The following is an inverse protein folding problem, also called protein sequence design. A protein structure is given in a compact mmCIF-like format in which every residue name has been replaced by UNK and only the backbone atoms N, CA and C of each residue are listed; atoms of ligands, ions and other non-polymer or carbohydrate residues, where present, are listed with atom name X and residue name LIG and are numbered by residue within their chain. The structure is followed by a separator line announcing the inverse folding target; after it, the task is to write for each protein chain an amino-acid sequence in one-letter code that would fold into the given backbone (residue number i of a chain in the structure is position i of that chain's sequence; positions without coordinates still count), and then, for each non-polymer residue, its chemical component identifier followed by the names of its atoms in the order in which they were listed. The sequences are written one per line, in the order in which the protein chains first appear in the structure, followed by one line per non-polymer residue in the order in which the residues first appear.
data_IF_692215291282
#
_entry.id   IF_692215291282
#
_cell.length_a   1.000
_cell.length_b   1.000
_cell.length_c   1.000
_cell.angle_alpha   90.00
_cell.angle_beta   90.00
_cell.angle_gamma   90.00
#
_symmetry.space_group_name_H-M   'P 1'
#
loop_
_entity.id
_entity.type
_entity.pdbx_description
1 polymer ?
#
# COMPACT_ATOMS: atom_id res chain seq x y z
N UNK A 1 34.88 47.00 -6.63
CA UNK A 1 33.80 46.00 -6.94
C UNK A 1 33.36 44.18 -6.92
N UNK A 2 33.91 44.07 -5.88
CA UNK A 2 33.01 42.52 -5.64
C UNK A 2 31.98 41.91 -5.92
N UNK A 3 31.78 41.46 -6.81
CA UNK A 3 30.53 40.57 -7.03
C UNK A 3 29.64 39.33 -6.41
N UNK A 4 29.26 39.64 -5.07
CA UNK A 4 28.88 38.44 -4.17
C UNK A 4 27.58 37.22 -5.07
N UNK A 5 27.49 35.65 -5.31
CA UNK A 5 26.60 35.17 -5.75
C UNK A 5 25.56 35.29 -4.95
N UNK A 6 24.30 35.21 -4.93
CA UNK A 6 23.20 35.16 -4.13
C UNK A 6 23.20 33.58 -3.73
N UNK A 7 23.63 33.37 -2.36
CA UNK A 7 23.25 32.06 -1.54
C UNK A 7 21.75 31.76 -1.77
N UNK A 8 20.97 31.58 -2.56
CA UNK A 8 19.82 30.97 -2.62
C UNK A 8 19.62 29.55 -1.84
N UNK A 9 19.31 29.59 -0.41
CA UNK A 9 18.64 28.49 0.19
C UNK A 9 17.29 27.86 -0.35
N UNK A 10 17.35 26.78 -1.18
CA UNK A 10 16.15 25.99 -1.63
C UNK A 10 15.20 26.03 0.06
N UNK A 11 14.51 26.95 0.19
CA UNK A 11 13.45 26.21 1.49
C UNK A 11 12.73 25.07 0.76
N UNK A 12 13.09 23.41 0.78
CA UNK A 12 12.10 22.64 0.34
C UNK A 12 11.16 22.54 1.37
N UNK A 13 10.19 23.62 1.69
CA UNK A 13 8.79 23.49 1.51
C UNK A 13 8.26 21.89 0.97
N UNK A 14 8.66 20.84 1.72
CA UNK A 14 8.09 19.55 1.41
C UNK A 14 6.62 19.95 1.03
N UNK A 15 5.67 19.86 0.14
CA UNK A 15 4.43 19.92 0.28
C UNK A 15 4.06 18.26 0.71
N UNK A 16 3.36 18.67 2.22
CA UNK A 16 2.34 17.79 2.41
C UNK A 16 1.38 17.13 1.56
N UNK A 17 1.78 16.79 0.33
CA UNK A 17 0.50 16.38 -0.74
C UNK A 17 0.30 14.75 -0.14
N UNK A 18 -0.23 14.86 0.68
CA UNK A 18 -0.51 13.90 1.63
C UNK A 18 -1.48 13.33 0.40
N UNK A 19 -1.41 12.98 -1.38
CA UNK A 19 -1.71 11.81 -2.17
C UNK A 19 -2.53 10.91 -1.31
N UNK A 20 -4.21 11.01 -1.77
CA UNK A 20 -4.45 10.04 -1.33
C UNK A 20 -3.89 8.42 -1.37
N UNK A 21 -3.44 8.28 -2.69
CA UNK A 21 -2.81 7.16 -3.30
C UNK A 21 -1.88 6.46 -2.41
N UNK A 22 -0.83 7.69 -1.79
CA UNK A 22 0.36 6.86 -1.14
C UNK A 22 -0.43 6.75 0.21
N UNK A 23 -1.38 7.46 1.20
CA UNK A 23 -2.07 6.64 2.07
C UNK A 23 -2.32 5.23 2.02
N UNK A 24 -2.70 4.52 1.22
CA UNK A 24 -3.04 3.87 0.47
C UNK A 24 -2.27 2.43 0.56
N UNK A 25 -1.50 3.25 -0.11
CA UNK A 25 -0.34 2.40 -0.35
C UNK A 25 0.95 1.95 1.20
N UNK A 26 0.48 2.83 1.50
CA UNK A 26 1.08 2.69 3.28
C UNK A 26 0.52 2.04 4.10
N UNK A 27 -1.20 2.01 3.80
CA UNK A 27 -1.63 1.04 4.96
C UNK A 27 -1.80 -0.42 4.55
N UNK A 28 -2.03 -0.10 2.93
CA UNK A 28 -1.41 -1.79 2.51
C UNK A 28 -0.17 -2.85 2.70
N UNK A 29 0.99 -1.84 2.79
CA UNK A 29 2.36 -2.36 3.21
C UNK A 29 2.26 -2.52 4.94
N UNK A 30 1.94 -1.83 5.46
CA UNK A 30 1.29 -1.80 6.81
C UNK A 30 0.83 -3.48 7.80
N UNK A 31 -0.86 -3.53 6.94
CA UNK A 31 -1.10 -4.66 7.05
C UNK A 31 -0.37 -5.98 6.47
N UNK A 32 -0.29 -5.75 5.06
CA UNK A 32 1.30 -6.79 5.17
C UNK A 32 1.99 -7.35 6.13
N UNK A 33 2.80 -6.34 6.58
CA UNK A 33 3.87 -6.30 7.41
C UNK A 33 3.33 -6.97 8.80
N UNK A 34 2.44 -7.00 9.43
CA UNK A 34 1.59 -6.86 10.54
C UNK A 34 1.01 -8.36 10.45
N UNK A 35 0.96 -8.86 8.79
CA UNK A 35 0.37 -10.34 9.27
C UNK A 35 0.85 -11.77 9.43
N UNK A 36 2.12 -11.84 10.14
CA UNK A 36 2.79 -12.39 10.93
C UNK A 36 2.27 -12.69 12.21
N UNK A 37 1.24 -12.21 13.12
CA UNK A 37 1.19 -12.16 13.91
C UNK A 37 -0.76 -12.17 13.96
N UNK A 38 -1.10 -11.96 12.65
CA UNK A 38 -2.59 -12.10 12.46
C UNK A 38 -3.26 -13.41 11.87
N UNK A 39 -2.68 -14.00 11.04
CA UNK A 39 -3.21 -15.19 10.42
C UNK A 39 -3.66 -14.89 9.03
N UNK A 40 -3.80 -15.57 8.12
CA UNK A 40 -4.95 -15.05 6.82
C UNK A 40 -5.51 -14.64 6.84
N UNK A 41 -7.21 -15.41 7.48
CA UNK A 41 -8.47 -14.70 7.34
C UNK A 41 -8.92 -13.42 8.08
N UNK A 42 -7.61 -12.82 8.69
CA UNK A 42 -7.50 -11.43 9.54
C UNK A 42 -7.21 -10.80 8.66
N UNK A 43 -6.09 -10.62 7.76
CA UNK A 43 -5.43 -9.61 6.46
C UNK A 43 -6.36 -9.86 5.56
N UNK A 44 -7.14 -10.84 5.29
CA UNK A 44 -8.27 -10.79 4.20
C UNK A 44 -9.01 -10.02 4.35
N UNK A 45 -9.93 -9.66 6.12
CA UNK A 45 -10.66 -8.84 6.03
C UNK A 45 -10.04 -7.32 6.26
N UNK A 46 -9.08 -7.52 6.66
CA UNK A 46 -8.37 -6.49 6.97
C UNK A 46 -8.13 -5.18 5.29
N UNK A 47 -7.72 -6.13 4.30
CA UNK A 47 -7.95 -6.06 2.86
C UNK A 47 -9.22 -5.36 2.21
N UNK A 48 -9.89 -6.23 2.34
CA UNK A 48 -11.77 -5.74 2.11
C UNK A 48 -11.70 -4.44 2.59
N UNK A 49 -11.88 -4.60 3.82
CA UNK A 49 -12.15 -3.20 4.34
C UNK A 49 -10.96 -1.58 3.68
N UNK A 50 -10.11 -1.71 3.03
CA UNK A 50 -8.81 -0.97 2.54
C UNK A 50 -9.92 -1.26 1.09
N UNK A 51 -9.86 -2.01 0.60
CA UNK A 51 -10.66 -1.87 -0.68
C UNK A 51 -11.56 -1.26 -0.77
N UNK A 52 -12.73 -1.26 0.27
CA UNK A 52 -13.88 -0.43 0.28
C UNK A 52 -13.99 0.53 0.39
N UNK A 53 -12.87 0.93 1.41
CA UNK A 53 -12.29 2.33 2.02
C UNK A 53 -11.48 3.56 0.33
N UNK A 54 -10.90 2.75 -0.33
CA UNK A 54 -10.58 3.21 -1.57
C UNK A 54 -10.85 3.38 -2.61
N UNK A 55 -12.03 2.22 -2.92
CA UNK A 55 -13.49 2.77 -4.02
C UNK A 55 -14.32 3.75 -3.29
N UNK A 56 -14.85 4.21 -2.19
CA UNK A 56 -15.71 5.08 -1.58
C UNK A 56 -15.08 6.49 -2.18
N UNK A 57 -13.56 6.15 -1.39
CA UNK A 57 -12.43 7.68 -2.01
C UNK A 57 -12.25 8.10 -3.74
N UNK A 58 -12.79 7.00 -4.41
CA UNK A 58 -11.93 7.49 -5.42
C UNK A 58 -10.46 7.26 -6.33
N UNK A 59 -10.44 6.16 -5.12
CA UNK A 59 -8.39 5.97 -5.48
C UNK A 59 -8.30 5.74 -6.93
N UNK A 60 -6.95 5.71 -7.25
CA UNK A 60 -6.50 5.09 -8.77
C UNK A 60 -7.04 4.01 -8.65
N UNK A 61 -7.25 3.24 -10.22
CA UNK A 61 -7.26 1.95 -11.12
C UNK A 61 -5.86 0.91 -10.39
N UNK A 62 -4.58 1.52 -10.03
CA UNK A 62 -3.68 1.57 -9.74
C UNK A 62 -3.32 1.20 -8.21
N UNK A 63 -3.86 1.69 -6.94
CA UNK A 63 -3.74 1.91 -6.06
C UNK A 63 -5.04 0.46 -5.72
N UNK A 64 -6.31 0.79 -6.55
CA UNK A 64 -7.48 -0.53 -6.31
C UNK A 64 -6.79 -2.09 -6.86
N UNK A 65 -5.98 -2.15 -7.54
CA UNK A 65 -5.25 -3.58 -8.10
C UNK A 65 -5.24 -4.21 -7.44
N UNK A 66 -3.83 -3.15 -7.12
CA UNK A 66 -2.50 -3.62 -5.84
C UNK A 66 -3.40 -3.93 -4.33
N UNK A 67 -4.58 -3.56 -3.84
CA UNK A 67 -5.23 -4.31 -2.68
C UNK A 67 -5.95 -5.47 -3.23
N UNK A 68 -6.85 -5.63 -4.13
CA UNK A 68 -7.10 -6.44 -4.89
C UNK A 68 -6.30 -7.47 -4.89
N UNK A 69 -5.15 -7.28 -5.59
CA UNK A 69 -4.00 -9.04 -5.85
C UNK A 69 -3.82 -9.01 -4.34
N UNK A 70 -3.79 -8.01 -3.42
CA UNK A 70 -2.79 -8.73 -2.23
C UNK A 70 -4.25 -9.12 -0.98
N UNK A 71 -5.31 -8.58 -1.72
CA UNK A 71 -6.43 -9.35 -1.16
C UNK A 71 -6.46 -10.73 -1.46
N UNK A 72 -6.86 -10.58 -2.57
CA UNK A 72 -6.58 -11.88 -3.62
C UNK A 72 -5.65 -13.28 -3.20
N UNK A 73 -4.29 -12.69 -2.86
CA UNK A 73 -3.06 -13.56 -2.53
C UNK A 73 -3.54 -14.02 -1.12
N UNK A 74 -4.37 -13.16 -0.17
CA UNK A 74 -4.35 -13.48 1.35
C UNK A 74 -5.23 -14.61 1.30
N UNK A 75 -6.24 -14.28 0.10
CA UNK A 75 -7.54 -15.84 0.43
C UNK A 75 -7.01 -16.77 -0.56
N UNK A 76 -6.06 -16.57 -1.38
CA UNK A 76 -5.28 -18.14 -1.66
C UNK A 76 -4.94 -18.81 -0.28
N UNK A 77 -3.86 -17.55 0.38
CA UNK A 77 -3.40 -19.14 1.35
C UNK A 77 -3.90 -18.95 2.34
N UNK A 78 -5.40 -18.25 2.55
CA UNK A 78 -6.40 -18.96 3.72
C UNK A 78 -6.96 -20.49 3.14
N UNK A 79 -7.28 -20.03 1.87
CA UNK A 79 -7.71 -21.49 1.39
C UNK A 79 -6.32 -22.51 1.27
N UNK A 80 -5.45 -22.04 1.10
CA UNK A 80 -4.09 -22.88 0.86
C UNK A 80 -3.24 -23.36 1.63
N UNK A 81 -4.04 -23.74 3.20
CA UNK A 81 -3.15 -24.73 3.68
C UNK A 81 -2.72 -25.84 2.91
N UNK A 82 -3.53 -26.03 1.65
CA UNK A 82 -3.75 -27.37 1.02
C UNK A 82 -1.76 -27.16 0.33
N UNK A 83 -0.93 -28.55 0.30
CA UNK A 83 -0.06 -28.60 -0.20
C UNK A 83 0.44 -29.00 -1.50
N UNK A 84 0.35 -27.86 -2.72
CA UNK A 84 0.22 -27.74 -4.09
C UNK A 84 -0.17 -26.82 -4.86
N UNK A 85 0.34 -25.38 -4.76
CA UNK A 85 0.11 -24.61 -5.33
C UNK A 85 1.96 -23.91 -5.76
N UNK A 86 2.33 -24.75 -6.39
CA UNK A 86 4.01 -24.80 -6.97
C UNK A 86 4.08 -23.48 -7.37
N UNK A 87 5.52 -22.77 -6.84
CA UNK A 87 5.74 -21.27 -7.13
C UNK A 87 6.36 -21.74 -8.80
N UNK A 88 6.37 -21.38 -9.59
CA UNK A 88 6.69 -21.30 -10.93
C UNK A 88 8.40 -20.95 -10.97
N UNK A 89 9.22 -22.11 -11.20
CA UNK A 89 10.82 -21.60 -11.30
C UNK A 89 10.94 -20.58 -11.61
#
# INVERSE_FOLDING_TARGET
MPTEPPSASPSETFPASNAPACAYMRELLHLLSEDRAGGADRLFLSLLMLELRALTSGASDATLRAIVTARTTAGFASLGGLPGIVRPA
#
